data_IF_450970632745
#
_entry.id   IF_450970632745
#
_cell.length_a   1.000
_cell.length_b   1.000
_cell.length_c   1.000
_cell.angle_alpha   90.00
_cell.angle_beta   90.00
_cell.angle_gamma   90.00
#
_symmetry.space_group_name_H-M   'P 1'
#
loop_
_entity.id
_entity.type
_entity.pdbx_description
1 polymer ?
#
# COMPACT_ATOMS: atom_id res chain seq x y z
N UNK A 1 -30.55 -27.84 22.08
CA UNK A 1 -29.81 -26.79 22.53
C UNK A 1 -28.92 -26.87 22.81
N UNK A 2 -28.47 -25.93 22.34
CA UNK A 2 -26.48 -25.52 22.41
C UNK A 2 -26.24 -24.99 21.39
N UNK A 3 -25.76 -23.59 20.92
CA UNK A 3 -25.38 -23.53 20.21
C UNK A 3 -23.54 -23.24 20.89
N UNK A 4 -22.18 -22.95 19.98
CA UNK A 4 -21.50 -22.50 20.42
C UNK A 4 -20.88 -21.60 19.32
N UNK A 5 -21.28 -20.50 19.52
CA UNK A 5 -19.73 -19.28 19.45
C UNK A 5 -18.82 -19.78 19.83
N UNK A 6 -17.55 -18.85 19.03
CA UNK A 6 -16.25 -19.02 19.26
C UNK A 6 -15.16 -20.02 18.53
N UNK A 7 -13.97 -19.57 18.07
CA UNK A 7 -13.40 -17.46 17.77
C UNK A 7 -13.03 -17.65 16.96
N UNK A 8 -12.74 -16.30 16.26
CA UNK A 8 -11.69 -16.13 15.27
C UNK A 8 -10.28 -15.38 15.70
N UNK A 9 -9.66 -16.49 15.70
CA UNK A 9 -8.28 -16.08 16.61
C UNK A 9 -7.36 -14.96 15.52
N UNK A 10 -7.66 -13.98 15.83
CA UNK A 10 -6.50 -13.05 15.71
C UNK A 10 -5.10 -13.33 15.91
N UNK A 11 -4.22 -13.47 15.09
CA UNK A 11 -2.82 -13.59 15.91
C UNK A 11 -2.20 -12.56 15.01
N UNK A 12 -2.20 -11.39 15.95
CA UNK A 12 -1.02 -10.59 16.37
C UNK A 12 -0.10 -10.85 16.10
N UNK A 13 0.42 -10.90 15.11
CA UNK A 13 2.06 -11.31 14.82
C UNK A 13 2.71 -10.01 14.53
N UNK A 14 3.71 -9.56 16.10
CA UNK A 14 4.37 -8.25 16.48
C UNK A 14 5.84 -8.66 15.97
N UNK A 15 5.59 -7.90 14.45
CA UNK A 15 6.82 -7.68 13.87
C UNK A 15 7.57 -6.25 14.70
N UNK A 16 8.69 -6.93 15.31
CA UNK A 16 9.78 -6.10 15.44
C UNK A 16 10.78 -6.04 14.93
N UNK A 17 10.65 -5.50 13.81
CA UNK A 17 12.01 -5.56 13.13
C UNK A 17 12.29 -3.95 12.96
N UNK A 18 13.88 -3.70 13.67
CA UNK A 18 15.06 -2.91 13.70
C UNK A 18 15.32 -1.86 12.19
N UNK A 19 14.35 -1.01 12.81
CA UNK A 19 15.19 0.44 11.86
C UNK A 19 16.09 0.71 11.34
N UNK A 20 16.69 0.21 10.10
CA UNK A 20 17.95 0.67 9.91
C UNK A 20 17.87 1.53 8.73
N UNK A 21 17.89 2.68 9.41
CA UNK A 21 18.11 4.30 8.58
C UNK A 21 18.34 4.37 7.40
N UNK A 22 18.51 4.12 6.67
CA UNK A 22 18.76 4.59 5.08
C UNK A 22 18.58 6.46 5.15
N UNK A 23 19.32 7.09 5.23
CA UNK A 23 19.85 7.96 4.59
C UNK A 23 20.11 7.96 2.89
N UNK A 24 18.78 8.85 1.77
CA UNK A 24 18.96 8.51 0.41
C UNK A 24 18.37 9.53 -0.06
N UNK A 25 18.50 10.17 -1.07
CA UNK A 25 17.98 11.40 -1.73
C UNK A 25 16.63 11.38 -1.99
N UNK A 26 15.88 12.89 -2.14
CA UNK A 26 14.63 13.16 -2.38
C UNK A 26 14.44 13.07 -3.71
N UNK A 27 13.96 11.94 -4.45
CA UNK A 27 13.25 11.46 -5.90
C UNK A 27 13.31 9.53 -5.60
N UNK A 28 12.47 8.95 -5.21
CA UNK A 28 12.87 7.95 -5.54
C UNK A 28 11.50 7.67 -6.73
N UNK A 29 11.96 7.78 -8.39
CA UNK A 29 11.02 6.71 -8.72
C UNK A 29 9.72 5.86 -8.28
N UNK A 30 8.87 5.47 -8.64
CA UNK A 30 8.18 4.42 -8.46
C UNK A 30 9.07 3.67 -9.49
N UNK A 31 9.76 2.60 -8.60
CA UNK A 31 10.86 1.84 -9.15
C UNK A 31 10.63 0.46 -9.07
N UNK A 32 9.18 0.56 -10.01
CA UNK A 32 8.91 -0.87 -10.51
C UNK A 32 10.24 -1.69 -10.48
N UNK A 33 9.57 -2.73 -10.17
CA UNK A 33 10.70 -3.90 -10.06
C UNK A 33 10.70 -4.38 -11.59
N UNK A 34 10.89 -5.54 -12.16
CA UNK A 34 10.69 -5.80 -13.64
C UNK A 34 9.52 -5.12 -14.12
N UNK A 35 9.31 -4.30 -15.03
CA UNK A 35 8.58 -3.57 -15.86
C UNK A 35 7.90 -4.68 -16.36
N UNK A 36 6.31 -5.39 -16.07
CA UNK A 36 6.15 -6.04 -17.02
C UNK A 36 5.11 -5.45 -18.18
N UNK A 37 5.60 -5.55 -19.22
CA UNK A 37 4.81 -5.01 -20.21
C UNK A 37 3.24 -4.42 -20.55
N UNK A 38 2.51 -3.91 -20.67
CA UNK A 38 1.32 -3.31 -20.71
C UNK A 38 0.49 -4.79 -21.58
N UNK A 39 -0.25 -4.83 -21.04
CA UNK A 39 -1.25 -6.00 -21.71
C UNK A 39 -2.23 -5.83 -22.81
N UNK A 40 -2.23 -5.87 -23.79
CA UNK A 40 -2.81 -5.41 -24.77
C UNK A 40 -4.67 -6.58 -24.79
N UNK A 41 -5.70 -5.44 -24.58
CA UNK A 41 -6.88 -5.56 -24.51
C UNK A 41 -7.16 -7.44 -25.35
N UNK A 42 -6.53 -7.41 -26.34
CA UNK A 42 -7.22 -8.28 -26.95
C UNK A 42 -6.38 -9.27 -26.97
N UNK A 43 -5.15 -9.39 -25.94
CA UNK A 43 -4.38 -10.72 -25.20
C UNK A 43 -4.90 -11.27 -24.01
N UNK A 44 -5.51 -10.23 -23.06
CA UNK A 44 -5.79 -10.25 -22.01
C UNK A 44 -6.58 -11.74 -21.47
N UNK A 45 -7.53 -12.22 -22.30
CA UNK A 45 -7.97 -13.18 -21.71
C UNK A 45 -7.03 -14.51 -21.60
N UNK A 46 -6.14 -14.50 -22.64
CA UNK A 46 -5.06 -15.27 -22.79
C UNK A 46 -3.86 -15.65 -22.03
N UNK A 47 -3.65 -13.88 -21.59
CA UNK A 47 -2.82 -14.26 -20.83
C UNK A 47 -3.32 -14.36 -19.20
N UNK A 48 -4.18 -14.23 -18.77
CA UNK A 48 -4.97 -14.21 -17.43
C UNK A 48 -4.94 -16.44 -17.58
N UNK A 49 -5.26 -16.74 -18.70
CA UNK A 49 -5.57 -18.43 -18.42
C UNK A 49 -4.06 -18.53 -18.46
N UNK A 50 -3.29 -17.91 -19.15
CA UNK A 50 -1.37 -18.64 -18.96
C UNK A 50 -1.24 -18.50 -17.37
N UNK A 51 -1.65 -17.42 -16.46
CA UNK A 51 -1.01 -17.19 -15.07
C UNK A 51 -1.94 -17.91 -13.97
N UNK A 52 -2.69 -18.70 -14.48
CA UNK A 52 -3.47 -19.68 -13.94
C UNK A 52 -3.54 -20.67 -14.20
N UNK A 53 -2.77 -21.10 -15.20
CA UNK A 53 -2.61 -22.29 -15.64
C UNK A 53 -1.78 -23.63 -14.90
N UNK A 54 -0.98 -22.66 -14.27
CA UNK A 54 -0.08 -23.13 -13.17
C UNK A 54 -0.59 -23.49 -11.94
N UNK A 55 -1.60 -23.84 -11.14
CA UNK A 55 -2.09 -23.18 -10.16
C UNK A 55 -2.05 -21.80 -9.69
N UNK A 56 -2.43 -20.94 -10.30
CA UNK A 56 -2.26 -19.74 -10.11
C UNK A 56 -0.52 -19.28 -9.87
N UNK A 57 0.45 -19.93 -9.94
CA UNK A 57 1.70 -19.73 -9.78
C UNK A 57 2.47 -18.48 -10.25
N UNK A 58 2.00 -18.17 -11.67
CA UNK A 58 2.12 -16.76 -12.27
C UNK A 58 2.07 -15.73 -11.79
N UNK A 59 0.70 -15.66 -11.30
CA UNK A 59 0.17 -14.54 -10.31
C UNK A 59 0.82 -14.26 -8.96
N UNK A 60 0.68 -15.54 -8.70
CA UNK A 60 1.87 -15.32 -6.93
C UNK A 60 2.93 -14.91 -7.50
N UNK A 61 4.07 -15.33 -8.43
CA UNK A 61 5.34 -15.03 -8.79
C UNK A 61 5.41 -13.75 -9.30
N UNK A 62 4.61 -13.13 -9.75
CA UNK A 62 4.41 -11.69 -10.02
C UNK A 62 4.36 -10.91 -8.88
N UNK A 63 3.39 -11.13 -8.16
CA UNK A 63 3.05 -10.74 -6.92
C UNK A 63 4.06 -10.18 -5.66
N UNK A 64 4.60 -11.44 -5.71
CA UNK A 64 6.01 -11.84 -4.50
C UNK A 64 7.32 -10.73 -5.12
N UNK A 65 7.12 -10.55 -6.33
CA UNK A 65 8.42 -9.75 -7.29
C UNK A 65 8.15 -7.99 -6.68
N UNK A 66 6.98 -7.56 -5.59
CA UNK A 66 6.98 -6.30 -5.57
C UNK A 66 7.60 -6.31 -4.71
N UNK A 67 8.32 -4.65 -4.13
CA UNK A 67 9.55 -4.66 -3.55
C UNK A 67 7.98 -4.80 -1.94
N UNK A 68 8.62 -5.52 -0.76
CA UNK A 68 8.19 -5.31 0.46
C UNK A 68 8.84 -4.65 1.32
N UNK A 69 7.97 -4.03 2.36
CA UNK A 69 8.26 -2.92 3.74
C UNK A 69 8.07 -2.05 3.02
N UNK A 70 8.71 -1.08 4.03
CA UNK A 70 8.34 0.81 3.82
C UNK A 70 9.71 1.23 3.40
N UNK A 71 9.26 1.98 1.93
CA UNK A 71 10.47 2.44 0.61
C UNK A 71 10.50 3.84 1.15
N UNK A 72 9.66 4.79 1.50
CA UNK A 72 9.94 6.40 1.68
C UNK A 72 9.88 6.79 3.06
N UNK A 73 10.09 7.67 3.24
CA UNK A 73 9.76 8.32 4.82
C UNK A 73 8.68 8.64 4.85
N UNK A 74 8.56 8.22 6.47
CA UNK A 74 7.23 8.71 7.25
C UNK A 74 7.09 9.08 8.69
N UNK A 75 8.48 10.22 8.15
CA UNK A 75 8.65 10.73 9.69
C UNK A 75 6.96 11.32 10.59
N UNK A 76 5.92 11.85 9.97
CA UNK A 76 4.72 12.74 10.18
C UNK A 76 3.87 11.34 11.26
N UNK A 77 4.10 9.84 10.84
CA UNK A 77 3.31 9.29 11.21
C UNK A 77 4.29 8.31 12.29
N UNK A 78 5.49 8.41 12.50
CA UNK A 78 6.12 7.94 13.52
C UNK A 78 5.67 8.65 14.97
N UNK A 79 5.31 9.86 14.58
CA UNK A 79 5.52 10.95 15.92
C UNK A 79 4.44 10.51 17.05
N UNK A 80 4.73 10.64 18.01
CA UNK A 80 4.17 9.86 19.53
C UNK A 80 2.63 10.42 19.39
N UNK A 81 2.73 12.06 19.17
CA UNK A 81 0.98 12.18 18.97
C UNK A 81 0.35 11.94 18.27
N UNK A 82 0.87 11.39 16.92
CA UNK A 82 0.20 10.41 15.95
C UNK A 82 0.11 8.88 15.61
N UNK A 83 0.88 7.91 16.87
CA UNK A 83 0.73 6.67 16.98
C UNK A 83 -0.35 6.27 16.97
N UNK A 84 -1.52 7.07 17.89
CA UNK A 84 -2.48 6.52 17.97
C UNK A 84 -3.63 6.58 17.03
N UNK A 85 -3.39 7.56 16.20
CA UNK A 85 -4.47 7.90 14.79
C UNK A 85 -3.80 7.07 13.77
N UNK A 86 -3.04 5.78 13.93
CA UNK A 86 -3.05 5.06 12.97
C UNK A 86 -3.41 3.70 13.56
N UNK A 87 -4.65 3.13 12.99
CA UNK A 87 -5.25 1.88 13.18
C UNK A 87 -4.27 0.61 13.30
N UNK A 88 -3.75 0.48 12.53
CA UNK A 88 -1.93 -0.52 12.56
C UNK A 88 -0.98 0.34 12.44
N UNK A 89 -0.17 -0.32 13.36
CA UNK A 89 1.54 0.22 13.41
C UNK A 89 2.41 0.36 12.19
N UNK A 90 2.16 -0.72 11.19
CA UNK A 90 2.67 -1.23 10.26
C UNK A 90 1.78 -0.23 9.01
N UNK A 91 0.34 -0.32 8.93
CA UNK A 91 0.40 0.71 8.05
C UNK A 91 0.41 2.40 8.29
N UNK A 92 0.59 2.93 7.38
CA UNK A 92 1.16 4.08 7.65
C UNK A 92 1.20 4.87 6.71
N UNK A 93 1.49 6.34 6.79
CA UNK A 93 1.06 7.06 5.65
C UNK A 93 2.70 8.00 5.31
N UNK A 94 2.58 7.84 4.03
CA UNK A 94 4.16 8.51 3.62
C UNK A 94 4.23 9.69 3.94
N UNK A 95 5.34 10.18 3.83
CA UNK A 95 5.05 12.09 4.27
C UNK A 95 5.23 12.21 2.95
N UNK A 96 5.82 12.08 1.62
CA UNK A 96 5.41 13.42 -0.17
C UNK A 96 4.05 13.21 -0.50
N UNK A 97 3.37 11.99 0.07
CA UNK A 97 2.21 12.29 -0.28
C UNK A 97 0.79 11.76 0.40
N UNK A 98 0.98 12.17 2.12
CA UNK A 98 0.33 12.27 3.10
C UNK A 98 -0.68 13.37 2.61
N UNK A 99 -2.04 13.18 3.24
CA UNK A 99 -2.56 14.53 3.18
C UNK A 99 -2.87 15.36 4.16
N UNK A 100 -2.84 16.76 4.04
CA UNK A 100 -2.13 17.33 5.26
C UNK A 100 -3.72 18.39 5.49
N UNK A 101 -4.26 18.07 6.82
CA UNK A 101 -5.33 18.60 7.34
C UNK A 101 -4.91 19.87 7.79
N UNK A 102 -5.63 20.88 7.93
CA UNK A 102 -5.49 22.11 8.26
C UNK A 102 -5.25 22.14 9.70
N UNK A 103 -4.00 22.88 10.22
CA UNK A 103 -3.70 22.88 11.49
C UNK A 103 -4.70 23.61 12.48
N UNK A 104 -4.81 22.60 13.52
CA UNK A 104 -5.79 23.67 14.73
C UNK A 104 -4.80 24.65 15.37
N UNK A 105 -5.18 25.74 15.67
CA UNK A 105 -4.70 26.72 16.33
C UNK A 105 -4.12 26.39 18.27
N UNK A 106 -3.02 25.85 18.37
CA UNK A 106 -2.88 25.50 19.74
C UNK A 106 -2.33 23.67 20.02
N UNK A 107 -2.78 23.30 18.93
CA UNK A 107 -2.77 22.15 19.04
C UNK A 107 -1.28 21.26 17.77
N UNK A 108 -0.28 20.94 18.30
CA UNK A 108 0.75 20.33 17.23
C UNK A 108 0.29 19.24 16.97
N UNK A 109 0.87 19.19 15.82
CA UNK A 109 0.50 17.54 14.53
C UNK A 109 -1.23 17.42 13.98
N UNK A 110 -1.94 18.65 14.64
CA UNK A 110 -3.17 18.34 14.38
C UNK A 110 -3.19 18.23 12.77
N UNK A 111 -2.33 18.59 11.73
CA UNK A 111 -2.50 18.17 10.69
C UNK A 111 -2.90 17.06 10.06
N UNK A 112 -2.70 15.97 11.14
CA UNK A 112 -2.20 14.68 10.56
C UNK A 112 -3.26 13.80 10.50
N UNK A 113 -3.21 12.71 9.37
CA UNK A 113 -4.27 11.86 9.31
C UNK A 113 -3.69 11.09 8.29
N UNK A 114 -4.22 9.41 8.66
CA UNK A 114 -3.28 8.29 8.18
C UNK A 114 -4.39 8.27 6.68
N UNK A 115 -3.50 8.96 5.73
CA UNK A 115 -4.02 8.72 4.38
C UNK A 115 -2.72 9.37 3.40
N UNK A 116 -3.18 9.06 2.15
CA UNK A 116 -2.69 9.38 1.06
C UNK A 116 -3.23 9.77 -0.26
N UNK A 117 -2.64 10.56 -1.36
CA UNK A 117 -3.09 10.62 -2.14
C UNK A 117 -2.73 9.56 -3.32
N UNK A 118 -3.13 9.75 -4.34
CA UNK A 118 -2.85 8.05 -5.03
C UNK A 118 -3.14 8.55 -6.85
N UNK A 119 -2.16 8.73 -7.27
CA UNK A 119 -2.12 8.62 -8.83
C UNK A 119 -3.45 7.95 -9.79
N UNK A 120 -4.33 8.15 -10.40
CA UNK A 120 -5.01 7.42 -11.43
C UNK A 120 -4.85 7.67 -12.84
N UNK A 121 -5.41 6.78 -13.42
CA UNK A 121 -5.70 6.89 -15.30
C UNK A 121 -7.07 6.99 -15.09
N UNK A 122 -7.83 7.81 -15.76
CA UNK A 122 -8.81 7.77 -16.02
C UNK A 122 -9.15 7.63 -17.97
N UNK A 123 -10.26 6.20 -18.18
CA UNK A 123 -10.06 5.88 -19.18
C UNK A 123 -12.18 6.47 -19.86
N UNK A 124 -11.69 7.32 -20.53
CA UNK A 124 -12.79 7.82 -21.12
C UNK A 124 -13.35 6.75 -22.48
N UNK A 125 -14.27 6.29 -22.56
CA UNK A 125 -14.54 5.79 -23.70
C UNK A 125 -15.74 6.09 -24.55
N UNK A 126 -15.60 6.81 -25.56
CA UNK A 126 -16.17 7.27 -26.45
C UNK A 126 -16.83 6.70 -27.59
N UNK A 127 -18.33 5.90 -27.62
CA UNK A 127 -18.99 5.09 -28.35
C UNK A 127 -19.12 6.32 -29.61
N UNK A 128 -18.65 5.50 -30.63
CA UNK A 128 -18.66 5.73 -31.97
C UNK A 128 -20.11 5.45 -32.66
N UNK A 129 -20.74 6.23 -33.14
CA UNK A 129 -22.12 6.04 -33.75
C UNK A 129 -21.96 5.55 -34.86
#
# INVERSE_FOLDING_TARGET
MGGSCSDTSSLVQSHSHSLRKREGPVDVPYQTGQLHPAIRVADLLQHITQMKGAEGYGFKEEYESFFEGQSAPWDSAKKDENRMKNRYGNIIAYDHSRVRLQPLEGEQNSDYINANYVDVVIFVFVKRG
#
